data_IF_301495694631
#
_entry.id   IF_301495694631
#
_cell.length_a   1.000
_cell.length_b   1.000
_cell.length_c   1.000
_cell.angle_alpha   90.00
_cell.angle_beta   90.00
_cell.angle_gamma   90.00
#
_symmetry.space_group_name_H-M   'P 1'
#
loop_
_entity.id
_entity.type
_entity.pdbx_description
1 polymer ?
#
# COMPACT_ATOMS: atom_id res chain seq x y z
N UNK A 1 8.19 7.85 9.63
CA UNK A 1 8.53 6.45 8.97
C UNK A 1 7.59 6.12 8.72
N UNK A 2 7.54 5.18 7.00
CA UNK A 2 6.62 4.68 6.63
C UNK A 2 6.49 3.22 6.37
N UNK A 3 4.91 2.99 5.75
CA UNK A 3 4.98 1.52 5.71
C UNK A 3 4.54 1.25 3.89
N UNK A 4 5.06 0.05 3.23
CA UNK A 4 5.17 -0.04 1.65
C UNK A 4 4.50 -1.47 1.96
N UNK A 5 4.33 -1.81 0.28
CA UNK A 5 3.40 -3.12 -0.29
C UNK A 5 3.89 -3.13 -1.41
N UNK A 6 4.26 -3.99 -1.99
CA UNK A 6 4.26 -4.42 -3.76
C UNK A 6 3.72 -5.95 -3.73
N UNK A 7 3.02 -5.88 -5.21
CA UNK A 7 2.47 -6.69 -5.64
C UNK A 7 2.97 -6.96 -7.47
N UNK A 8 3.30 -8.14 -7.27
CA UNK A 8 3.53 -9.07 -8.97
C UNK A 8 3.10 -10.26 -8.51
N UNK A 9 1.93 -10.16 -9.66
CA UNK A 9 1.04 -11.40 -9.75
C UNK A 9 0.12 -11.34 -11.04
N UNK A 10 -1.51 -11.50 -10.72
CA UNK A 10 -2.50 -11.77 -11.54
C UNK A 10 -3.06 -10.36 -11.62
N UNK A 11 -3.61 -9.94 -12.62
CA UNK A 11 -4.26 -8.28 -12.57
C UNK A 11 -5.10 -8.43 -11.04
N UNK A 12 -5.14 -7.57 -9.88
CA UNK A 12 -5.59 -7.39 -9.12
C UNK A 12 -5.90 -5.73 -8.71
N UNK A 13 -7.15 -5.36 -8.50
CA UNK A 13 -8.07 -4.29 -7.60
C UNK A 13 -6.93 -4.03 -6.46
N UNK A 14 -6.43 -2.50 -6.52
CA UNK A 14 -5.59 -1.82 -5.56
C UNK A 14 -6.54 -2.17 -4.14
N UNK A 15 -7.85 -2.03 -4.29
CA UNK A 15 -8.25 -1.56 -2.85
C UNK A 15 -8.43 -3.70 -1.99
N UNK A 16 -8.03 -4.40 -3.03
CA UNK A 16 -8.32 -5.68 -2.37
C UNK A 16 -7.08 -5.91 -1.63
N UNK A 17 -5.60 -5.24 -2.18
CA UNK A 17 -3.72 -5.29 -1.81
C UNK A 17 -4.25 -4.26 -0.47
N UNK A 18 -4.63 -3.16 -0.63
CA UNK A 18 -4.46 -2.03 0.40
C UNK A 18 -5.11 -1.82 1.07
N UNK A 19 -6.67 -1.85 1.31
CA UNK A 19 -7.78 -1.50 2.07
C UNK A 19 -8.72 -2.80 2.60
N UNK A 20 -8.84 -3.95 1.83
CA UNK A 20 -9.46 -4.63 2.52
C UNK A 20 -8.94 -5.59 3.04
N UNK A 21 -7.94 -5.98 3.13
CA UNK A 21 -7.01 -7.18 4.21
C UNK A 21 -7.04 -5.86 5.60
N UNK A 22 -7.23 -6.96 7.12
CA UNK A 22 -7.67 -6.26 8.18
C UNK A 22 -6.64 -5.73 8.38
N UNK A 23 -5.22 -5.85 7.98
CA UNK A 23 -4.14 -4.96 8.71
C UNK A 23 -3.60 -4.65 7.33
N UNK A 24 -4.52 -3.97 6.65
CA UNK A 24 -3.99 -3.53 4.96
C UNK A 24 -2.92 -2.41 5.47
N UNK A 25 -2.18 -1.84 4.16
CA UNK A 25 -1.77 0.08 4.08
C UNK A 25 -2.57 1.12 4.94
N UNK A 26 -4.02 0.31 4.66
CA UNK A 26 -4.74 1.80 4.88
C UNK A 26 -4.87 1.94 6.25
N UNK A 27 -5.38 0.40 7.22
CA UNK A 27 -5.16 0.26 8.49
C UNK A 27 -4.08 0.64 9.36
N UNK A 28 -2.68 0.77 8.21
CA UNK A 28 -1.05 0.56 9.14
C UNK A 28 -1.40 2.03 8.84
N UNK A 29 -1.82 2.89 8.34
CA UNK A 29 -1.94 4.58 8.59
C UNK A 29 -2.26 4.70 9.73
N UNK A 30 -3.08 4.38 10.88
CA UNK A 30 -3.41 4.87 11.93
C UNK A 30 -3.22 4.33 13.30
N UNK A 31 -2.64 2.37 12.43
CA UNK A 31 -2.74 1.86 13.68
C UNK A 31 -1.49 0.27 13.15
N UNK A 32 -0.47 0.67 13.10
CA UNK A 32 0.49 0.29 12.63
C UNK A 32 1.23 -0.76 13.54
N UNK A 33 1.09 -2.36 13.79
CA UNK A 33 1.20 -3.18 14.73
C UNK A 33 2.76 -3.17 14.74
N UNK A 34 3.87 -3.20 14.01
CA UNK A 34 5.23 -3.72 13.95
C UNK A 34 5.97 -2.53 13.39
N UNK A 35 5.68 -1.21 14.21
CA UNK A 35 6.68 0.01 13.41
C UNK A 35 6.88 0.38 14.77
N UNK A 36 8.44 0.54 15.05
CA UNK A 36 9.23 0.71 16.34
C UNK A 36 9.29 2.49 16.71
N UNK A 37 9.16 3.04 15.03
CA UNK A 37 9.48 4.58 15.51
C UNK A 37 8.17 5.07 14.26
N UNK A 38 7.66 6.52 15.11
CA UNK A 38 6.35 6.90 14.35
C UNK A 38 5.07 6.22 14.72
N UNK A 39 3.98 7.23 15.62
CA UNK A 39 2.85 6.35 16.00
C UNK A 39 2.04 6.37 14.94
N UNK A 40 1.77 6.83 13.77
CA UNK A 40 1.04 6.85 12.50
C UNK A 40 1.67 7.02 11.28
N UNK A 41 0.88 6.73 10.22
CA UNK A 41 1.49 7.37 8.90
C UNK A 41 1.00 8.27 7.83
N UNK A 42 0.54 9.44 8.60
CA UNK A 42 -0.52 10.55 8.21
C UNK A 42 -0.17 11.22 7.36
N UNK A 43 0.69 11.61 7.00
CA UNK A 43 1.84 12.76 6.48
C UNK A 43 1.70 12.33 4.77
N UNK A 44 0.77 11.39 4.01
CA UNK A 44 0.35 11.55 2.86
C UNK A 44 0.53 9.84 2.11
N UNK A 45 0.30 9.52 0.98
CA UNK A 45 0.85 8.01 0.29
C UNK A 45 0.64 8.20 -0.56
N UNK A 46 0.85 7.53 -1.56
CA UNK A 46 1.42 7.24 -2.94
C UNK A 46 1.40 5.38 -3.50
N UNK A 47 0.88 5.61 -4.78
CA UNK A 47 0.96 4.30 -5.38
C UNK A 47 0.95 4.44 -6.71
N UNK A 48 1.74 3.34 -6.95
CA UNK A 48 2.16 3.19 -8.52
C UNK A 48 1.43 2.20 -9.25
N UNK A 49 1.41 1.75 -10.25
CA UNK A 49 1.47 0.29 -11.07
C UNK A 49 1.59 0.43 -12.37
N UNK A 50 1.71 -0.61 -12.92
CA UNK A 50 2.10 -0.34 -14.37
C UNK A 50 0.35 -1.38 -14.91
N UNK A 51 0.32 0.10 -16.06
CA UNK A 51 -1.01 -0.27 -17.11
C UNK A 51 -0.66 -1.36 -18.75
N UNK A 52 -2.02 -1.64 -18.46
CA UNK A 52 -1.92 -2.60 -19.73
C UNK A 52 -1.24 -2.54 -20.80
N UNK A 53 -0.49 -3.09 -20.88
CA UNK A 53 0.35 -3.35 -22.38
C UNK A 53 1.79 -1.71 -22.39
N UNK A 54 2.12 -1.47 -21.24
CA UNK A 54 2.75 0.23 -20.80
C UNK A 54 3.68 -0.53 -20.10
N UNK A 55 5.05 -0.68 -20.55
CA UNK A 55 6.14 -1.12 -20.31
C UNK A 55 7.00 -0.54 -18.83
N UNK A 56 6.56 0.98 -18.82
CA UNK A 56 6.67 2.13 -17.47
C UNK A 56 5.74 2.23 -16.80
N UNK A 57 6.21 2.19 -15.44
CA UNK A 57 4.59 2.50 -14.50
C UNK A 57 3.62 3.89 -14.70
N UNK A 58 2.35 4.16 -14.56
CA UNK A 58 1.60 4.85 -15.05
C UNK A 58 1.78 5.67 -13.72
#
# INVERSE_FOLDING_TARGET
MCRHLAYVGPEEPLGRLLVAPPHGLYRQSWAPRHQRYGTVNADGFGVGWYAAGDPVPA
#
